data_IF_435156795895
#
_entry.id   IF_435156795895
#
_cell.length_a   1.000
_cell.length_b   1.000
_cell.length_c   1.000
_cell.angle_alpha   90.00
_cell.angle_beta   90.00
_cell.angle_gamma   90.00
#
_symmetry.space_group_name_H-M   'P 1'
#
loop_
_entity.id
_entity.type
_entity.pdbx_description
1 polymer ?
#
# COMPACT_ATOMS: atom_id res chain seq x y z
N UNK A 1 -3.81 32.28 31.49
CA UNK A 1 -3.96 30.98 31.40
C UNK A 1 -4.29 30.46 30.30
N UNK A 2 -3.36 30.45 29.24
CA UNK A 2 -3.37 29.83 27.46
C UNK A 2 -3.79 28.28 27.61
N UNK A 3 -5.10 28.03 26.99
CA UNK A 3 -4.83 26.57 26.46
C UNK A 3 -4.36 26.31 25.15
N UNK A 4 -3.09 25.73 25.43
CA UNK A 4 -2.23 25.25 24.36
C UNK A 4 -2.85 24.62 23.55
N UNK A 5 -2.92 24.83 22.18
CA UNK A 5 -3.86 23.87 21.07
C UNK A 5 -2.77 23.16 20.83
N UNK A 6 -2.96 21.90 20.60
CA UNK A 6 -2.50 20.95 20.30
C UNK A 6 -2.67 20.85 18.98
N UNK A 7 -1.96 21.28 17.85
CA UNK A 7 -2.31 20.90 16.92
C UNK A 7 -1.65 19.41 16.36
N UNK A 8 -2.78 18.91 15.77
CA UNK A 8 -2.41 16.71 15.35
C UNK A 8 -0.74 17.67 14.34
N UNK A 9 -0.25 15.93 14.53
CA UNK A 9 1.12 16.17 13.51
C UNK A 9 0.55 16.81 11.85
N UNK A 10 1.43 17.60 11.29
CA UNK A 10 0.89 17.93 10.16
C UNK A 10 1.03 17.17 9.06
N UNK A 11 0.42 16.97 7.70
CA UNK A 11 1.00 16.15 7.33
C UNK A 11 2.36 15.77 6.72
N UNK A 12 3.47 17.29 6.95
CA UNK A 12 4.90 17.12 6.87
C UNK A 12 5.16 16.34 7.74
N UNK A 13 5.16 16.00 9.02
CA UNK A 13 5.85 15.46 9.95
C UNK A 13 5.79 13.75 9.65
N UNK A 14 4.10 13.62 9.12
CA UNK A 14 4.24 12.19 8.90
C UNK A 14 4.82 11.60 7.62
N UNK A 15 5.37 12.55 6.86
CA UNK A 15 6.09 12.02 5.34
C UNK A 15 7.94 11.87 5.95
N UNK A 16 8.55 13.17 7.14
CA UNK A 16 9.35 12.96 7.53
C UNK A 16 9.70 11.88 8.52
N UNK A 17 9.15 11.32 8.92
CA UNK A 17 8.89 10.32 10.06
C UNK A 17 8.81 9.13 8.61
N UNK A 18 8.42 8.78 8.13
CA UNK A 18 8.32 7.83 7.12
C UNK A 18 9.62 7.93 6.67
N UNK A 19 10.33 8.49 5.59
CA UNK A 19 11.68 8.85 5.64
C UNK A 19 12.21 8.27 6.48
N UNK A 20 12.53 8.34 7.27
CA UNK A 20 13.35 8.09 8.65
C UNK A 20 12.96 6.54 9.00
N UNK A 21 11.70 6.05 8.69
CA UNK A 21 11.71 5.11 9.27
C UNK A 21 12.03 3.80 7.80
N UNK A 22 12.25 4.77 6.50
CA UNK A 22 12.09 3.77 5.36
C UNK A 22 13.09 4.11 4.77
N UNK A 23 14.66 4.85 5.41
CA UNK A 23 16.00 4.90 5.24
C UNK A 23 16.32 3.71 5.60
N UNK A 24 17.89 3.71 5.01
CA UNK A 24 18.89 2.38 5.45
C UNK A 24 18.80 2.13 7.24
N UNK A 25 18.73 1.42 7.19
CA UNK A 25 18.54 0.84 8.81
C UNK A 25 17.59 1.19 9.59
N UNK A 26 16.53 2.03 8.93
CA UNK A 26 15.32 2.56 9.56
C UNK A 26 14.66 1.02 10.04
N UNK A 27 13.47 0.92 11.06
CA UNK A 27 12.40 0.36 11.57
C UNK A 27 11.36 -0.21 10.48
N UNK A 28 10.57 0.48 9.85
CA UNK A 28 10.14 -0.26 8.37
C UNK A 28 10.89 -0.96 7.20
N UNK A 29 12.19 0.01 7.07
CA UNK A 29 12.95 -0.50 6.24
C UNK A 29 13.73 -2.15 6.58
N UNK A 30 14.24 -2.57 7.69
CA UNK A 30 14.26 -3.63 8.04
C UNK A 30 13.56 -4.70 8.20
N UNK A 31 11.95 -4.95 8.30
CA UNK A 31 10.60 -5.32 8.38
C UNK A 31 10.39 -5.66 7.80
N UNK A 32 10.50 -4.69 6.20
CA UNK A 32 10.33 -4.96 4.94
C UNK A 32 11.13 -6.01 4.13
N UNK A 33 12.43 -5.62 4.83
CA UNK A 33 13.77 -6.46 4.08
C UNK A 33 13.32 -8.24 4.82
N UNK A 34 13.08 -8.31 5.63
CA UNK A 34 13.12 -9.51 6.68
C UNK A 34 11.39 -9.95 5.78
N UNK A 35 10.38 -9.44 6.20
CA UNK A 35 9.08 -9.71 5.57
C UNK A 35 9.54 -10.10 4.13
N UNK A 36 10.18 -9.83 3.49
CA UNK A 36 10.45 -9.68 1.79
C UNK A 36 11.17 -11.46 1.78
N UNK A 37 12.46 -11.34 1.72
CA UNK A 37 13.82 -12.19 2.51
C UNK A 37 12.75 -13.45 3.24
N UNK A 38 11.94 -13.42 4.31
CA UNK A 38 11.34 -14.98 4.83
C UNK A 38 10.03 -15.30 3.88
N UNK A 39 9.80 -14.58 3.18
CA UNK A 39 8.49 -15.08 2.20
C UNK A 39 9.08 -15.45 0.49
N UNK A 40 10.45 -15.47 0.28
CA UNK A 40 11.26 -15.97 -0.87
C UNK A 40 11.85 -17.01 -0.40
N UNK A 41 12.63 -16.87 0.54
CA UNK A 41 13.46 -17.58 1.36
C UNK A 41 13.40 -19.27 0.92
N UNK A 42 12.70 -19.79 0.56
CA UNK A 42 12.65 -20.99 0.00
C UNK A 42 12.05 -21.64 -1.31
N UNK A 43 11.52 -20.20 -1.87
CA UNK A 43 10.89 -20.11 -3.93
C UNK A 43 11.79 -21.00 -4.40
N UNK A 44 11.35 -22.01 -5.18
CA UNK A 44 11.89 -22.38 -6.58
C UNK A 44 11.84 -21.12 -7.31
N UNK A 45 12.99 -20.89 -8.09
CA UNK A 45 12.84 -19.90 -9.12
C UNK A 45 12.77 -18.13 -8.53
N UNK A 46 13.72 -17.78 -7.60
CA UNK A 46 14.23 -16.85 -6.98
C UNK A 46 14.04 -15.87 -7.87
N UNK A 47 15.23 -15.65 -8.81
CA UNK A 47 15.38 -15.30 -9.72
C UNK A 47 14.11 -14.24 -10.60
N UNK A 48 12.86 -15.54 -10.84
CA UNK A 48 11.93 -15.12 -11.93
C UNK A 48 10.77 -14.75 -10.72
N UNK A 49 10.93 -14.60 -9.34
CA UNK A 49 9.49 -14.27 -8.55
C UNK A 49 10.62 -12.80 -8.60
N UNK A 50 11.46 -12.60 -8.30
CA UNK A 50 12.27 -11.53 -7.61
C UNK A 50 12.10 -10.54 -8.98
N UNK A 51 12.04 -10.86 -10.17
CA UNK A 51 11.99 -9.82 -11.65
C UNK A 51 10.41 -9.81 -11.77
N UNK A 52 9.69 -10.53 -11.35
CA UNK A 52 7.97 -10.51 -10.96
C UNK A 52 7.73 -9.01 -10.01
N UNK A 53 8.31 -9.19 -8.95
CA UNK A 53 8.24 -8.42 -8.17
C UNK A 53 9.04 -6.56 -8.25
N UNK A 54 9.96 -6.77 -9.43
CA UNK A 54 10.74 -5.50 -9.36
C UNK A 54 9.67 -4.80 -10.95
N UNK A 55 9.25 -5.56 -11.44
CA UNK A 55 7.97 -5.10 -12.73
C UNK A 55 6.66 -4.47 -12.20
N UNK A 56 6.18 -4.76 -11.02
CA UNK A 56 5.66 -4.47 -10.59
C UNK A 56 5.68 -3.34 -9.64
N UNK A 57 6.65 -3.42 -8.69
CA UNK A 57 7.22 -2.21 -8.07
C UNK A 57 7.24 -1.18 -9.11
N UNK A 58 7.81 -1.22 -10.01
CA UNK A 58 7.80 -0.27 -11.28
C UNK A 58 6.67 0.25 -11.71
N UNK A 59 5.85 -0.38 -11.83
CA UNK A 59 4.58 -0.17 -12.22
C UNK A 59 3.36 -1.28 -12.28
N UNK A 60 2.45 -0.89 -11.08
CA UNK A 60 1.00 -1.97 -10.69
C UNK A 60 -0.29 -1.05 -10.81
N UNK A 61 -1.34 -1.74 -11.10
CA UNK A 61 -1.67 -3.05 -11.47
C UNK A 61 -1.23 -3.06 -12.78
N UNK A 62 -0.69 -4.90 -13.11
CA UNK A 62 -0.30 -5.06 -14.52
C UNK A 62 -1.19 -6.99 -14.79
N UNK A 63 -1.49 -7.01 -16.05
CA UNK A 63 -1.74 -8.17 -16.54
C UNK A 63 -1.22 -8.85 -16.41
N UNK A 64 -1.27 -10.43 -16.37
CA UNK A 64 -0.31 -11.68 -16.67
C UNK A 64 -0.02 -11.32 -18.07
N UNK A 65 -0.35 -10.76 -19.28
CA UNK A 65 0.46 -10.62 -20.41
C UNK A 65 1.33 -9.68 -20.33
N UNK A 66 1.15 -8.30 -19.73
CA UNK A 66 1.65 -7.43 -19.72
C UNK A 66 3.15 -7.68 -18.66
N UNK A 67 3.13 -8.39 -17.45
CA UNK A 67 4.32 -9.02 -16.53
C UNK A 67 5.15 -9.98 -17.41
N UNK A 68 4.39 -10.77 -18.16
CA UNK A 68 5.47 -12.12 -19.04
C UNK A 68 5.78 -11.26 -20.71
N UNK A 69 5.15 -10.96 -21.10
CA UNK A 69 6.08 -9.47 -22.26
C UNK A 69 6.93 -8.69 -21.74
N UNK A 70 7.01 -7.94 -20.27
CA UNK A 70 8.75 -7.11 -20.13
C UNK A 70 9.43 -8.00 -19.28
N UNK A 71 8.95 -9.40 -19.21
CA UNK A 71 9.84 -10.43 -18.42
C UNK A 71 10.84 -11.36 -19.82
N UNK A 72 9.99 -11.18 -21.18
CA UNK A 72 10.30 -12.10 -21.89
C UNK A 72 9.83 -13.67 -21.78
N UNK A 73 9.04 -13.70 -20.83
CA UNK A 73 8.46 -15.31 -20.71
C UNK A 73 7.30 -15.59 -21.09
N UNK A 74 7.18 -16.91 -20.93
CA UNK A 74 5.97 -17.54 -21.76
C UNK A 74 4.38 -16.96 -20.52
N UNK A 75 3.67 -16.97 -20.57
CA UNK A 75 2.24 -16.67 -19.84
C UNK A 75 2.17 -17.70 -18.81
N UNK A 76 2.10 -18.87 -19.29
CA UNK A 76 2.23 -19.97 -18.47
C UNK A 76 2.55 -20.20 -17.35
N UNK A 77 4.53 -20.08 -17.65
CA UNK A 77 5.06 -19.76 -16.26
C UNK A 77 5.55 -18.93 -15.77
N UNK A 78 4.72 -17.48 -16.23
CA UNK A 78 4.98 -16.68 -15.43
C UNK A 78 3.65 -16.55 -14.21
N UNK A 79 2.26 -17.47 -14.98
CA UNK A 79 1.57 -17.56 -14.00
C UNK A 79 1.42 -18.30 -12.31
N UNK A 80 2.45 -19.39 -13.19
CA UNK A 80 2.88 -20.31 -11.86
C UNK A 80 3.47 -19.58 -11.17
N UNK A 81 4.30 -18.81 -11.15
CA UNK A 81 5.28 -17.71 -10.48
C UNK A 81 3.54 -16.73 -9.65
N UNK A 82 3.60 -16.47 -10.17
CA UNK A 82 2.54 -15.39 -9.54
C UNK A 82 1.66 -15.80 -8.77
N UNK A 83 1.05 -17.21 -9.25
CA UNK A 83 -0.21 -18.26 -8.16
C UNK A 83 1.20 -18.33 -6.87
N UNK A 84 2.14 -18.57 -7.15
CA UNK A 84 2.91 -18.68 -5.82
C UNK A 84 3.36 -17.50 -4.98
N UNK A 85 3.62 -16.18 -5.79
CA UNK A 85 3.75 -15.00 -5.05
C UNK A 85 1.94 -14.65 -4.42
N UNK A 86 1.17 -15.29 -4.69
CA UNK A 86 -0.24 -14.85 -4.56
C UNK A 86 -0.60 -15.99 -2.61
N UNK A 87 0.08 -16.84 -3.08
CA UNK A 87 0.16 -18.06 -2.10
C UNK A 87 0.79 -17.11 -0.56
N UNK A 88 1.67 -16.78 -0.93
CA UNK A 88 2.83 -16.24 -0.02
C UNK A 88 2.45 -14.24 0.37
N UNK A 89 1.41 -14.19 0.45
CA UNK A 89 0.89 -12.82 -0.05
C UNK A 89 1.83 -11.94 0.05
N UNK A 90 2.52 -11.97 -1.25
CA UNK A 90 3.09 -11.14 -1.65
C UNK A 90 2.77 -9.98 -2.76
N UNK A 91 1.69 -10.68 -3.26
CA UNK A 91 0.76 -10.38 -4.81
C UNK A 91 -0.43 -10.40 -4.46
N UNK A 92 -1.06 -9.78 -4.85
CA UNK A 92 -2.81 -10.45 -5.12
C UNK A 92 -3.63 -9.41 -6.59
N UNK A 93 -4.63 -10.80 -6.95
CA UNK A 93 -5.12 -10.13 -7.79
C UNK A 93 -6.12 -9.79 -8.00
N UNK A 94 -7.01 -8.67 -8.62
CA UNK A 94 -8.20 -8.11 -8.81
C UNK A 94 -8.29 -7.69 -9.81
N UNK A 95 -9.82 -8.19 -10.72
CA UNK A 95 -9.88 -8.28 -12.30
C UNK A 95 -8.48 -8.54 -13.10
N UNK A 96 -8.18 -9.51 -12.92
CA UNK A 96 -6.71 -10.61 -13.61
C UNK A 96 -5.70 -9.27 -13.52
N UNK A 97 -5.57 -8.71 -12.48
CA UNK A 97 -4.43 -7.58 -12.47
C UNK A 97 -4.29 -7.59 -11.04
N UNK A 98 -2.45 -7.54 -11.00
CA UNK A 98 -1.77 -8.04 -10.14
C UNK A 98 -0.97 -6.58 -9.61
N UNK A 99 -1.12 -7.09 -8.48
CA UNK A 99 -0.85 -5.62 -7.41
C UNK A 99 0.36 -6.49 -6.43
N UNK A 100 1.09 -5.52 -5.67
CA UNK A 100 1.59 -6.27 -4.33
C UNK A 100 0.17 -5.88 -3.13
N UNK A 101 -0.09 -6.72 -2.45
CA UNK A 101 -0.52 -7.17 -1.56
C UNK A 101 -0.36 -5.80 -0.11
N UNK A 102 1.29 -4.99 -0.17
CA UNK A 102 1.27 -4.49 1.12
C UNK A 102 2.20 -3.36 0.05
N UNK A 103 1.45 -2.30 0.23
CA UNK A 103 1.98 -1.06 -0.61
C UNK A 103 3.38 -0.41 0.18
N UNK A 104 3.45 -0.14 1.12
CA UNK A 104 4.72 -0.45 1.98
C UNK A 104 6.04 -0.79 1.44
N UNK A 105 5.51 -2.06 1.53
CA UNK A 105 6.56 -3.52 1.05
C UNK A 105 6.96 -3.26 -0.37
N UNK A 106 6.30 -2.63 -1.73
CA UNK A 106 6.44 -2.33 -2.94
C UNK A 106 7.46 -1.21 -3.05
N UNK A 107 6.96 -0.11 -1.96
CA UNK A 107 7.86 1.15 -1.94
C UNK A 107 9.32 1.08 -1.13
N UNK A 108 9.31 -0.40 -0.60
CA UNK A 108 11.06 -0.95 0.06
C UNK A 108 11.22 -1.53 -1.31
N UNK A 109 10.67 -2.55 -2.20
CA UNK A 109 11.48 -3.13 -3.34
C UNK A 109 11.74 -2.03 -4.35
N UNK A 110 10.94 -1.10 -4.67
CA UNK A 110 11.25 0.34 -5.44
C UNK A 110 13.02 0.80 -5.14
N UNK A 111 12.61 1.27 -3.68
CA UNK A 111 13.99 1.58 -2.90
C UNK A 111 15.34 0.84 -2.81
N UNK A 112 14.83 -0.82 -2.55
CA UNK A 112 15.96 -1.27 -2.17
C UNK A 112 16.36 -2.74 -3.61
N UNK A 113 15.52 -2.82 -3.98
CA UNK A 113 16.11 -3.96 -5.15
C UNK A 113 16.71 -3.14 -6.66
N UNK A 114 17.87 -2.50 -6.17
CA UNK A 114 17.99 -1.61 -7.32
C UNK A 114 19.30 -2.04 -7.24
N UNK A 115 20.15 -1.72 -8.36
CA UNK A 115 21.43 -2.14 -8.94
C UNK A 115 22.47 -1.10 -8.10
N UNK A 116 22.12 0.20 -7.47
CA UNK A 116 22.52 0.77 -6.55
C UNK A 116 21.93 1.22 -5.65
N UNK A 117 22.69 1.58 -4.13
CA UNK A 117 21.90 1.47 -3.12
C UNK A 117 20.69 3.17 -3.21
N UNK A 118 19.88 3.10 -2.34
CA UNK A 118 19.18 4.67 -2.53
C UNK A 118 20.25 5.37 -1.63
N UNK A 119 20.17 6.61 -2.05
CA UNK A 119 20.33 7.75 -1.47
C UNK A 119 19.32 8.42 -0.60
N UNK A 120 19.94 8.95 0.22
CA UNK A 120 18.80 10.01 1.20
C UNK A 120 17.79 10.79 0.28
N UNK A 121 17.88 11.38 -0.67
CA UNK A 121 16.81 11.95 -1.84
C UNK A 121 16.21 11.19 -2.57
N UNK A 122 16.89 9.91 -2.74
CA UNK A 122 15.89 8.92 -3.42
C UNK A 122 14.91 8.89 -2.59
N UNK A 123 15.27 8.02 -1.43
CA UNK A 123 14.07 7.78 -0.05
C UNK A 123 13.21 8.75 0.45
N UNK A 124 13.42 9.89 0.27
CA UNK A 124 12.74 11.28 0.58
C UNK A 124 11.82 11.41 -0.23
N UNK A 125 12.66 11.26 -1.93
CA UNK A 125 11.54 11.76 -3.13
C UNK A 125 10.44 10.18 -3.44
N UNK A 126 10.88 8.93 -2.87
CA UNK A 126 9.88 8.16 -3.15
C UNK A 126 8.74 7.53 -2.30
N UNK A 127 9.17 8.47 -0.77
CA UNK A 127 8.41 8.36 0.00
C UNK A 127 7.10 9.45 -0.02
N UNK A 128 7.65 10.58 -0.78
CA UNK A 128 6.88 11.55 -0.63
C UNK A 128 5.65 11.65 -2.27
N UNK A 129 6.29 10.82 -3.01
CA UNK A 129 5.29 10.33 -4.25
C UNK A 129 3.97 9.39 -3.28
N UNK A 130 5.03 8.57 -2.94
CA UNK A 130 3.95 7.15 -2.23
C UNK A 130 2.71 8.18 -1.29
N UNK A 131 3.37 9.24 -0.31
CA UNK A 131 2.53 9.68 0.68
C UNK A 131 1.49 11.10 -0.09
N UNK A 132 1.96 11.49 -1.31
CA UNK A 132 0.75 12.65 -2.03
C UNK A 132 -0.29 11.76 -2.36
N UNK A 133 0.23 10.24 -2.82
CA UNK A 133 -0.81 9.08 -3.98
C UNK A 133 -2.11 8.50 -2.85
N UNK A 134 -1.44 8.79 -1.75
CA UNK A 134 -2.68 8.29 -0.63
C UNK A 134 -3.12 9.05 0.95
N UNK A 135 -2.54 10.60 0.86
CA UNK A 135 -2.75 11.42 2.11
C UNK A 135 -3.80 12.32 1.38
N UNK A 136 -5.18 11.80 1.73
CA UNK A 136 -6.21 13.33 1.29
C UNK A 136 -5.53 14.45 1.05
N UNK A 137 -5.27 15.07 -0.45
CA UNK A 137 -5.35 16.62 0.28
C UNK A 137 -6.14 17.56 1.20
N UNK A 138 -5.31 18.39 2.38
CA UNK A 138 -6.60 19.12 2.82
C UNK A 138 -7.87 19.84 2.17
N UNK A 139 -7.53 20.17 0.70
CA UNK A 139 -8.42 20.54 0.18
C UNK A 139 -9.63 19.43 -0.97
N UNK A 140 -9.20 18.44 -0.52
CA UNK A 140 -9.97 17.29 -0.70
C UNK A 140 -10.41 16.53 0.64
N UNK A 141 -11.25 17.82 1.28
CA UNK A 141 -12.38 17.19 2.33
C UNK A 141 -13.60 16.75 1.36
N UNK A 142 -13.95 15.55 1.40
CA UNK A 142 -15.25 14.81 1.09
C UNK A 142 -15.83 15.80 1.55
N UNK A 143 -16.67 16.93 1.49
CA UNK A 143 -18.30 17.11 2.03
C UNK A 143 -19.00 15.94 1.98
N UNK A 144 -18.30 15.72 3.68
CA UNK A 144 -19.81 14.39 4.32
C UNK A 144 -20.34 15.33 4.05
N UNK A 145 -21.17 14.99 3.44
CA UNK A 145 -23.15 15.81 3.07
C UNK A 145 -23.52 15.21 4.19
N UNK A 146 -23.33 15.99 5.45
CA UNK A 146 -24.35 15.85 7.14
C UNK A 146 -25.87 16.05 6.20
N UNK A 147 -26.48 14.70 5.83
CA UNK A 147 -27.04 14.43 5.01
C UNK A 147 -27.91 14.26 6.88
N UNK A 148 -27.92 15.56 7.11
CA UNK A 148 -29.00 15.66 8.35
C UNK A 148 -30.54 15.38 8.19
N UNK A 149 -30.83 13.80 8.02
CA UNK A 149 -32.23 13.81 7.97
C UNK A 149 -32.69 14.44 9.20
N UNK A 150 -33.24 15.93 8.87
CA UNK A 150 -34.33 16.77 10.02
C UNK A 150 -35.31 15.49 9.53
N UNK A 151 -35.20 14.26 10.56
CA UNK A 151 -36.48 13.35 11.15
C UNK A 151 -37.65 14.51 11.31
N UNK A 152 -38.46 14.80 10.63
CA UNK A 152 -39.58 15.77 10.80
C UNK A 152 -40.71 14.92 12.43
N UNK A 153 -40.85 15.70 13.03
CA UNK A 153 -41.67 15.95 14.59
C UNK A 153 -42.75 14.46 14.32
N UNK A 154 -43.17 14.16 13.25
CA UNK A 154 -44.13 13.34 12.68
C UNK A 154 -43.20 11.56 13.01
N UNK A 155 -42.18 11.44 12.78
CA UNK A 155 -41.65 9.67 12.73
C UNK A 155 -41.37 9.72 14.04
N UNK A 156 -41.78 10.16 15.58
CA UNK A 156 -41.22 9.67 16.46
C UNK A 156 -42.11 8.93 16.81
N UNK A 157 -43.34 9.16 16.36
CA UNK A 157 -44.65 8.35 17.14
C UNK A 157 -44.80 6.55 16.31
N UNK A 158 -43.96 6.06 16.25
CA UNK A 158 -44.19 5.10 15.52
C UNK A 158 -43.44 3.79 16.01
N UNK A 159 -42.56 3.67 17.43
CA UNK A 159 -42.05 2.76 18.12
C UNK A 159 -42.73 2.79 19.43
N UNK A 160 -43.96 1.78 18.83
CA UNK A 160 -44.54 1.09 19.63
C UNK A 160 -44.07 -0.30 20.56
N UNK A 161 -43.71 0.04 21.89
CA UNK A 161 -43.53 -0.92 22.91
C UNK A 161 -43.68 -2.47 22.85
N UNK A 162 -43.30 -3.39 22.41
CA UNK A 162 -43.74 -4.70 22.46
C UNK A 162 -43.60 -4.88 24.05
N UNK A 163 -44.42 -5.23 24.46
CA UNK A 163 -44.48 -5.66 26.00
C UNK A 163 -44.94 -7.61 25.59
N UNK A 164 -43.63 -8.01 26.23
CA UNK A 164 -43.78 -9.81 26.27
C UNK A 164 -44.59 -9.60 27.49
N UNK A 165 -45.69 -10.59 26.78
CA UNK A 165 -46.10 -11.63 28.20
C UNK A 165 -45.40 -12.70 28.46
#
# INVERSE_FOLDING_TARGET
>A
MAMRERGGPGGHDVVSALVALMAPGGRLARQCCFSYELRLHRARGYGALKAILDVLAEQEPLTLTEISHRLRRTPGSTKDYLSWLEDVDLVTSRQKRYSFTDPLLRLWVRLNCRAVPPSEEDVAREVQQYALARIPSPDAAPALAYAGAEATPEERKSWGIIEID
#
